data_IF_245914561383
#
_entry.id   IF_245914561383
#
_cell.length_a   1.000
_cell.length_b   1.000
_cell.length_c   1.000
_cell.angle_alpha   90.00
_cell.angle_beta   90.00
_cell.angle_gamma   90.00
#
_symmetry.space_group_name_H-M   'P 1'
#
loop_
_entity.id
_entity.type
_entity.pdbx_description
1 polymer ?
#
# COMPACT_ATOMS: atom_id res chain seq x y z
N UNK A 1 -14.06 4.52 23.68
CA UNK A 1 -14.18 4.23 23.12
C UNK A 1 -14.31 2.42 22.09
N UNK A 2 -15.45 2.09 21.92
CA UNK A 2 -15.11 1.11 20.49
C UNK A 2 -14.58 1.45 19.52
N UNK A 3 -13.68 0.91 18.93
CA UNK A 3 -13.17 1.42 17.60
C UNK A 3 -14.34 0.72 16.29
N UNK A 4 -14.75 1.79 15.56
CA UNK A 4 -15.26 1.64 14.47
C UNK A 4 -14.84 0.29 13.17
N UNK A 5 -15.77 0.11 12.42
CA UNK A 5 -15.06 -1.01 11.47
C UNK A 5 -14.03 -0.45 10.26
N UNK A 6 -14.05 0.90 10.43
CA UNK A 6 -13.30 1.74 9.09
C UNK A 6 -11.87 1.84 9.73
N UNK A 7 -11.95 2.08 11.13
CA UNK A 7 -10.74 2.28 12.26
C UNK A 7 -9.87 0.91 12.27
N UNK A 8 -10.70 0.02 12.43
CA UNK A 8 -9.99 -1.75 12.27
C UNK A 8 -9.19 -1.71 11.18
N UNK A 9 -10.15 -1.86 9.88
CA UNK A 9 -9.94 -1.95 8.52
C UNK A 9 -8.45 -1.31 8.67
N UNK A 10 -8.10 -0.13 8.72
CA UNK A 10 -7.29 0.80 8.31
C UNK A 10 -6.17 0.13 8.93
N UNK A 11 -6.34 -0.23 10.56
CA UNK A 11 -4.89 -0.29 11.44
C UNK A 11 -4.85 -1.70 10.77
N UNK A 12 -5.56 -2.96 10.44
CA UNK A 12 -4.80 -4.43 10.07
C UNK A 12 -4.35 -4.02 8.41
N UNK A 13 -4.69 -3.13 7.82
CA UNK A 13 -4.02 -2.96 6.72
C UNK A 13 -2.59 -2.26 6.52
N UNK A 14 -2.34 -1.20 7.97
CA UNK A 14 -1.10 -0.72 8.07
C UNK A 14 -0.17 -1.70 8.60
N UNK A 15 -0.72 -2.41 9.95
CA UNK A 15 0.12 -3.40 9.95
C UNK A 15 0.69 -4.67 9.20
N UNK A 16 -0.58 -5.07 8.07
CA UNK A 16 0.00 -5.91 7.36
C UNK A 16 1.09 -5.66 6.39
N UNK A 17 0.83 -4.33 5.68
CA UNK A 17 2.26 -2.99 5.29
C UNK A 17 3.35 -3.31 5.57
N UNK A 18 3.26 -2.95 6.97
CA UNK A 18 4.97 -2.83 7.95
C UNK A 18 5.13 -4.27 7.65
N UNK A 19 4.66 -5.31 8.12
CA UNK A 19 4.91 -6.49 8.47
C UNK A 19 5.26 -7.88 6.88
N UNK A 20 4.44 -7.38 6.36
CA UNK A 20 4.97 -7.64 4.47
C UNK A 20 6.33 -6.97 3.85
N UNK A 21 6.56 -5.83 4.31
CA UNK A 21 7.84 -5.09 3.70
C UNK A 21 8.85 -5.39 4.07
N UNK A 22 8.97 -5.61 6.09
CA UNK A 22 10.10 -6.10 6.63
C UNK A 22 10.17 -7.91 6.54
N UNK A 23 9.47 -8.47 6.39
CA UNK A 23 9.32 -10.22 6.44
C UNK A 23 8.73 -10.64 4.98
N UNK A 24 8.58 -10.25 3.90
CA UNK A 24 8.21 -10.66 2.67
C UNK A 24 6.72 -11.17 3.16
N UNK A 25 5.77 -11.24 1.77
CA UNK A 25 4.49 -11.13 1.55
C UNK A 25 3.98 -12.67 2.13
N UNK A 26 4.69 -13.52 1.56
CA UNK A 26 5.02 -15.17 2.48
C UNK A 26 5.29 -15.91 3.69
N UNK A 27 6.17 -14.89 4.13
CA UNK A 27 6.05 -15.23 5.72
C UNK A 27 5.53 -14.99 6.78
N UNK A 28 4.42 -13.86 6.47
CA UNK A 28 3.48 -13.33 7.25
C UNK A 28 2.27 -13.78 7.57
N UNK A 29 1.67 -14.41 8.41
CA UNK A 29 0.56 -14.76 8.88
C UNK A 29 -0.45 -14.26 8.86
N UNK A 30 -1.74 -14.43 8.57
CA UNK A 30 -3.11 -13.59 8.90
C UNK A 30 -2.89 -13.66 10.40
N UNK A 31 -2.75 -14.34 11.02
CA UNK A 31 -2.58 -14.79 12.82
C UNK A 31 -1.79 -13.32 12.98
N UNK A 32 -0.32 -13.55 12.74
CA UNK A 32 0.64 -12.43 13.50
C UNK A 32 -0.47 -11.09 13.07
N UNK A 33 -0.87 -10.67 12.16
CA UNK A 33 -1.15 -9.50 11.95
C UNK A 33 -1.93 -8.60 12.44
N UNK A 34 -3.14 -9.71 12.67
CA UNK A 34 -4.31 -9.26 13.65
C UNK A 34 -3.73 -9.58 14.96
N UNK A 35 -3.13 -10.09 15.37
CA UNK A 35 -2.04 -9.93 16.90
C UNK A 35 -1.95 -8.58 17.06
N UNK A 36 -0.87 -8.06 15.89
CA UNK A 36 -0.12 -6.97 15.97
C UNK A 36 -1.21 -5.62 16.04
N UNK A 37 -2.40 -5.69 15.32
CA UNK A 37 -3.35 -5.02 15.42
C UNK A 37 -4.39 -4.94 16.90
N UNK A 38 -4.35 -5.72 17.49
CA UNK A 38 -5.02 -6.00 18.71
C UNK A 38 -6.07 -6.80 19.01
N UNK A 39 -6.15 -7.60 17.72
CA UNK A 39 -7.29 -8.37 17.66
C UNK A 39 -7.48 -9.38 17.87
N UNK A 40 -8.09 -9.84 18.55
CA UNK A 40 -8.69 -11.30 19.72
C UNK A 40 -8.53 -12.50 18.49
N UNK A 41 -9.27 -12.08 17.50
CA UNK A 41 -10.05 -13.24 16.95
C UNK A 41 -8.79 -12.91 15.24
N UNK A 42 -8.37 -13.91 14.74
CA UNK A 42 -7.77 -13.80 13.20
C UNK A 42 -9.14 -13.94 12.25
N UNK A 43 -10.51 -14.12 12.56
CA UNK A 43 -11.53 -14.22 11.70
C UNK A 43 -11.45 -12.47 11.32
N UNK A 44 -10.85 -11.58 12.14
CA UNK A 44 -11.00 -10.17 12.07
C UNK A 44 -10.96 -10.28 10.45
N UNK A 45 -9.76 -10.35 9.90
CA UNK A 45 -9.22 -10.67 8.72
C UNK A 45 -10.31 -10.91 6.96
N UNK A 46 -10.77 -11.98 7.69
CA UNK A 46 -11.95 -12.54 6.74
C UNK A 46 -12.85 -11.83 6.74
N UNK A 47 -13.33 -10.85 8.09
CA UNK A 47 -14.57 -10.07 8.22
C UNK A 47 -14.32 -8.90 6.92
N UNK A 48 -12.97 -8.35 7.33
CA UNK A 48 -12.88 -7.19 6.55
C UNK A 48 -12.32 -7.35 5.16
N UNK A 49 -11.82 -8.03 4.67
CA UNK A 49 -10.85 -8.15 3.51
C UNK A 49 -11.56 -9.25 2.89
N UNK A 50 -12.32 -10.32 3.87
CA UNK A 50 -12.73 -11.67 3.01
C UNK A 50 -11.50 -12.82 2.54
N UNK A 51 -10.91 -12.19 1.86
CA UNK A 51 -9.60 -13.71 1.63
C UNK A 51 -8.54 -12.77 2.32
N UNK A 52 -7.42 -13.27 1.88
CA UNK A 52 -5.76 -13.18 1.79
C UNK A 52 -5.18 -12.10 0.55
N UNK A 53 -5.49 -12.85 -0.72
CA UNK A 53 -5.80 -12.10 -1.32
C UNK A 53 -6.29 -10.68 -1.83
N UNK A 54 -7.86 -10.70 -1.22
CA UNK A 54 -8.16 -9.31 -1.12
C UNK A 54 -7.88 -8.17 -0.38
N UNK A 55 -7.13 -8.50 0.79
CA UNK A 55 -6.12 -7.88 1.82
C UNK A 55 -4.89 -7.43 0.86
N UNK A 56 -4.59 -8.05 0.29
CA UNK A 56 -3.13 -7.55 -0.77
C UNK A 56 -3.32 -7.08 -1.87
N UNK A 57 -4.88 -7.17 -2.35
CA UNK A 57 -5.35 -6.17 -3.67
C UNK A 57 -5.67 -4.63 -2.91
N UNK A 58 -6.61 -4.58 -1.99
CA UNK A 58 -6.53 -2.97 -1.76
C UNK A 58 -5.65 -2.55 -0.89
N UNK A 59 -4.56 -3.56 -0.21
CA UNK A 59 -2.64 -2.48 0.44
C UNK A 59 -2.29 -2.11 -0.64
N UNK A 60 -2.68 -2.95 -1.92
CA UNK A 60 -1.65 -2.18 -2.95
C UNK A 60 -2.58 -1.33 -3.70
N UNK A 61 -3.81 -1.38 -3.86
CA UNK A 61 -4.81 -0.35 -4.57
C UNK A 61 -4.47 1.13 -3.60
N UNK A 62 -4.75 0.79 -2.48
CA UNK A 62 -4.32 1.99 -1.61
C UNK A 62 -3.09 2.93 -1.83
N UNK A 63 -2.21 2.30 -1.90
CA UNK A 63 -0.92 2.70 -2.31
C UNK A 63 -0.79 3.51 -3.91
N UNK A 64 -1.42 2.20 -4.75
CA UNK A 64 -1.24 3.14 -6.33
C UNK A 64 -2.43 4.21 -6.32
N UNK A 65 -3.45 4.42 -5.69
CA UNK A 65 -4.04 5.90 -5.59
C UNK A 65 -3.22 6.94 -5.37
N UNK A 66 -2.52 7.19 -4.58
CA UNK A 66 -1.33 8.09 -4.39
C UNK A 66 -0.03 8.50 -5.33
N UNK A 67 0.05 7.49 -6.34
CA UNK A 67 0.91 6.82 -6.91
C UNK A 67 0.64 7.87 -8.54
N UNK A 68 -1.19 7.36 -8.94
CA UNK A 68 -1.85 7.87 -9.60
C UNK A 68 -2.10 9.16 -9.15
N UNK A 69 -2.10 10.25 -8.82
CA UNK A 69 -2.12 11.36 -8.44
C UNK A 69 -1.11 12.22 -8.41
N UNK A 70 0.08 11.58 -8.10
CA UNK A 70 1.53 12.07 -8.39
C UNK A 70 2.00 12.24 -9.68
N UNK A 71 1.52 11.27 -10.20
CA UNK A 71 1.63 11.19 -11.69
C UNK A 71 0.66 11.88 -12.52
N UNK A 72 -0.66 11.89 -12.29
CA UNK A 72 -1.38 12.80 -13.32
C UNK A 72 -1.04 14.39 -12.47
N UNK A 73 -0.45 15.09 -11.66
CA UNK A 73 0.07 16.11 -11.50
C UNK A 73 1.65 16.14 -12.54
N UNK A 74 2.30 15.57 -13.00
CA UNK A 74 3.44 15.39 -13.15
C UNK A 74 3.31 15.36 -15.08
N UNK A 75 2.12 14.88 -15.50
CA UNK A 75 1.76 14.68 -17.00
C UNK A 75 1.10 15.56 -17.08
N UNK A 76 0.50 16.82 -16.10
CA UNK A 76 -0.65 17.77 -16.36
C UNK A 76 0.67 19.15 -16.85
N UNK A 77 1.89 18.56 -16.15
CA UNK A 77 3.14 19.85 -16.73
C UNK A 77 3.94 19.19 -17.81
N UNK A 78 3.55 18.38 -18.63
CA UNK A 78 4.03 17.75 -20.06
C UNK A 78 3.05 18.49 -21.25
N UNK A 79 3.87 19.06 -22.34
CA UNK A 79 2.86 19.38 -23.21
C UNK A 79 1.87 18.65 -24.12
N UNK A 80 1.45 18.35 -25.09
CA UNK A 80 0.21 17.67 -25.58
C UNK A 80 1.66 16.40 -26.89
N UNK A 81 2.49 16.44 -26.49
CA UNK A 81 3.44 15.77 -27.52
C UNK A 81 4.89 15.26 -26.35
N UNK A 82 4.62 14.93 -24.94
CA UNK A 82 5.87 14.70 -24.37
C UNK A 82 6.80 13.87 -25.45
N UNK A 83 8.09 14.49 -25.20
CA UNK A 83 9.46 13.14 -25.64
C UNK A 83 9.47 12.07 -24.66
N UNK A 84 9.89 11.21 -25.38
CA UNK A 84 10.54 9.91 -25.04
C UNK A 84 11.42 10.09 -23.54
N UNK A 85 12.22 10.87 -23.32
CA UNK A 85 12.90 11.70 -22.09
C UNK A 85 12.22 11.75 -21.03
N UNK A 86 11.34 13.06 -21.57
CA UNK A 86 10.34 13.41 -20.55
C UNK A 86 9.03 12.36 -20.28
N UNK A 87 9.13 11.36 -20.54
CA UNK A 87 8.20 10.62 -20.07
C UNK A 87 8.88 9.49 -18.76
N UNK A 88 9.85 9.02 -19.37
CA UNK A 88 11.18 7.94 -18.60
C UNK A 88 11.15 8.58 -17.41
N UNK A 89 11.59 10.47 -17.41
CA UNK A 89 11.89 11.12 -16.31
C UNK A 89 10.70 10.86 -15.59
N UNK A 90 9.41 11.02 -15.67
CA UNK A 90 8.31 11.31 -14.80
C UNK A 90 8.29 9.78 -14.26
N UNK A 91 8.24 8.70 -15.18
CA UNK A 91 8.35 7.45 -14.24
C UNK A 91 9.32 7.39 -13.30
N UNK A 92 11.22 8.15 -13.33
CA UNK A 92 11.74 7.49 -12.34
C UNK A 92 10.90 8.66 -11.24
N UNK A 93 10.76 10.01 -11.02
CA UNK A 93 10.23 10.92 -10.46
C UNK A 93 8.81 10.28 -9.90
N UNK A 94 7.94 9.71 -9.94
CA UNK A 94 7.23 9.02 -9.50
C UNK A 94 7.32 7.97 -8.37
N UNK A 95 8.43 7.04 -9.39
CA UNK A 95 8.81 5.74 -7.99
C UNK A 95 10.05 6.56 -7.18
N UNK A 96 10.76 7.69 -7.22
CA UNK A 96 11.47 8.02 -6.39
C UNK A 96 10.92 8.60 -5.55
N UNK A 97 9.31 9.47 -5.58
CA UNK A 97 8.60 10.15 -4.92
C UNK A 97 8.37 8.75 -3.46
N UNK A 98 8.29 7.78 -3.92
CA UNK A 98 8.09 6.91 -2.86
C UNK A 98 8.98 6.63 -1.31
N UNK A 99 10.39 6.96 -1.85
CA UNK A 99 11.18 6.96 -1.25
C UNK A 99 11.39 7.92 -0.01
N UNK A 100 10.39 9.02 -0.21
CA UNK A 100 10.66 10.46 0.33
C UNK A 100 9.14 9.66 2.03
N UNK A 101 8.37 8.47 1.87
CA UNK A 101 7.86 8.54 3.05
C UNK A 101 7.81 7.03 3.43
N UNK A 102 7.94 6.65 4.37
CA UNK A 102 7.79 5.18 5.10
C UNK A 102 7.11 4.28 4.55
N UNK A 103 6.13 4.63 4.42
CA UNK A 103 4.64 3.46 3.47
C UNK A 103 5.09 4.02 2.05
N UNK A 104 5.78 4.71 1.60
CA UNK A 104 6.20 4.43 -0.26
C UNK A 104 7.28 3.39 0.42
N UNK A 105 8.50 3.92 1.31
CA UNK A 105 9.35 3.14 0.77
C UNK A 105 9.17 1.16 0.91
N UNK A 106 7.93 0.83 2.07
CA UNK A 106 7.31 -0.16 2.18
C UNK A 106 6.79 -0.89 1.20
N UNK A 107 6.10 0.02 0.22
CA UNK A 107 5.54 -0.58 -1.05
C UNK A 107 6.44 -1.10 -1.86
N UNK A 108 7.53 -0.09 -2.32
CA UNK A 108 8.53 -0.58 -3.00
C UNK A 108 9.03 -2.37 -2.39
N UNK A 109 9.63 -2.52 -1.05
CA UNK A 109 9.60 -3.45 -0.83
C UNK A 109 8.61 -5.03 -0.94
N UNK A 110 7.52 -4.21 -0.81
CA UNK A 110 6.33 -5.65 -1.31
C UNK A 110 6.21 -5.67 -2.66
N UNK A 111 6.08 -4.99 -3.09
CA UNK A 111 6.15 -4.82 -5.13
C UNK A 111 7.50 -5.19 -5.71
N UNK A 112 8.70 -5.76 -5.18
CA UNK A 112 10.31 -6.02 -5.63
C UNK A 112 10.11 -7.22 -5.80
#
# INVERSE_FOLDING_TARGET
>A
MPRNSSDTKALLLDHAEKMFAEDGVFAVTNRQITEAAGQKNESALNYHFGTRNELIITLLTRRSKDLDTIRAELLAHLGDKPTTRELVQLLVEVYTSCLHTESGCDYLRIVD
#
